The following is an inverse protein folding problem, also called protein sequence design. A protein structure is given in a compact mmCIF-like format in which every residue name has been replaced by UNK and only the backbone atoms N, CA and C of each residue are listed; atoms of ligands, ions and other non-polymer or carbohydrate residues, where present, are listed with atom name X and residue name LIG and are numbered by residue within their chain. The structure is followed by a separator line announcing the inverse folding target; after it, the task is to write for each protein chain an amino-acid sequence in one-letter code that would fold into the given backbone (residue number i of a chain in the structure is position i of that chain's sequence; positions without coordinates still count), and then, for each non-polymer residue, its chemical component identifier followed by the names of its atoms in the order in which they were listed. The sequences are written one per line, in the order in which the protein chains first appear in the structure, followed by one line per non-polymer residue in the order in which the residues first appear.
data_IF_512594960800
#
_entry.id   IF_512594960800
#
_cell.length_a   1.000
_cell.length_b   1.000
_cell.length_c   1.000
_cell.angle_alpha   90.00
_cell.angle_beta   90.00
_cell.angle_gamma   90.00
#
_symmetry.space_group_name_H-M   'P 1'
#
loop_
_entity.id
_entity.type
_entity.pdbx_description
1 polymer ?
#
# COMPACT_ATOMS: atom_id res chain seq x y z
N UNK A 1 -24.81 -9.43 20.52
CA UNK A 1 -24.74 -8.55 19.33
C UNK A 1 -23.52 -8.47 18.86
N UNK A 2 -23.24 -10.09 18.13
CA UNK A 2 -21.66 -10.09 17.38
C UNK A 2 -21.92 -8.87 16.60
N UNK A 3 -21.13 -7.85 16.28
CA UNK A 3 -20.72 -6.75 15.30
C UNK A 3 -19.83 -7.42 14.16
N UNK A 4 -20.55 -7.55 13.24
CA UNK A 4 -19.55 -8.10 12.33
C UNK A 4 -18.94 -6.96 11.48
N UNK A 5 -18.05 -7.48 10.83
CA UNK A 5 -16.94 -6.01 10.10
C UNK A 5 -16.47 -6.98 8.98
N UNK A 6 -16.94 -6.76 7.81
CA UNK A 6 -16.10 -7.29 6.25
C UNK A 6 -15.52 -6.51 5.83
N UNK A 7 -14.38 -6.77 5.50
CA UNK A 7 -13.27 -5.69 4.95
C UNK A 7 -13.23 -6.28 3.39
N UNK A 8 -13.53 -5.83 2.28
CA UNK A 8 -13.17 -6.11 0.99
C UNK A 8 -11.65 -4.85 0.59
N UNK A 9 -10.53 -6.09 0.74
CA UNK A 9 -9.36 -5.14 0.00
C UNK A 9 -9.12 -5.49 -1.34
N UNK A 10 -8.46 -4.45 -1.72
CA UNK A 10 -7.72 -4.33 -3.32
C UNK A 10 -9.17 -4.40 -3.98
N UNK A 11 -10.17 -3.75 -4.20
CA UNK A 11 -11.33 -3.71 -5.19
C UNK A 11 -10.59 -3.39 -6.24
N UNK A 12 -10.96 -3.85 -7.39
CA UNK A 12 -10.17 -3.53 -8.78
C UNK A 12 -11.62 -3.53 -9.81
N UNK A 13 -11.67 -2.11 -10.27
CA UNK A 13 -12.77 -1.97 -11.55
C UNK A 13 -12.91 -2.90 -12.56
N UNK A 14 -12.12 -3.74 -13.16
CA UNK A 14 -11.58 -4.66 -14.04
C UNK A 14 -12.46 -5.50 -13.84
N UNK A 15 -12.54 -5.98 -12.78
CA UNK A 15 -12.92 -7.58 -11.99
C UNK A 15 -14.27 -7.49 -11.46
N UNK A 16 -15.06 -6.25 -11.14
CA UNK A 16 -15.84 -6.10 -10.32
C UNK A 16 -17.16 -6.44 -10.54
N UNK A 17 -17.33 -7.58 -9.85
CA UNK A 17 -19.33 -7.95 -9.88
C UNK A 17 -19.79 -6.88 -9.16
N UNK A 18 -21.12 -6.22 -10.10
CA UNK A 18 -21.04 -5.09 -9.67
C UNK A 18 -22.87 -5.60 -8.57
N UNK A 19 -23.26 -6.34 -9.06
CA UNK A 19 -24.70 -7.35 -8.39
C UNK A 19 -24.08 -7.60 -7.33
N UNK A 20 -23.20 -8.85 -7.23
CA UNK A 20 -22.34 -8.98 -6.20
C UNK A 20 -22.31 -7.77 -5.29
N UNK A 21 -21.20 -7.23 -5.11
CA UNK A 21 -21.46 -5.55 -4.66
C UNK A 21 -22.37 -5.05 -3.86
N UNK A 22 -23.20 -5.19 -4.53
CA UNK A 22 -24.64 -4.06 -4.47
C UNK A 22 -25.21 -5.24 -3.28
N UNK A 23 -25.64 -6.56 -3.94
CA UNK A 23 -25.98 -7.15 -2.70
C UNK A 23 -25.37 -7.43 -1.22
N UNK A 24 -23.93 -7.06 -1.00
CA UNK A 24 -23.18 -7.06 0.08
C UNK A 24 -23.55 -5.60 0.54
N UNK A 25 -23.42 -4.79 -0.09
CA UNK A 25 -23.46 -3.18 0.38
C UNK A 25 -25.18 -3.18 1.06
N UNK A 26 -26.50 -4.19 0.54
CA UNK A 26 -27.30 -3.79 0.79
C UNK A 26 -27.33 -4.93 2.13
N UNK A 27 -26.69 -5.99 2.21
CA UNK A 27 -27.51 -6.68 3.64
C UNK A 27 -26.32 -6.60 4.54
N UNK A 28 -25.18 -5.39 4.64
CA UNK A 28 -24.44 -4.46 4.95
C UNK A 28 -25.32 -3.55 6.12
N UNK A 29 -25.74 -2.55 5.49
CA UNK A 29 -26.60 -1.91 5.55
C UNK A 29 -28.12 -2.36 6.28
N UNK A 30 -28.73 -3.12 6.03
CA UNK A 30 -30.03 -3.23 6.35
C UNK A 30 -29.33 -4.37 7.89
N UNK A 31 -28.47 -4.63 8.13
CA UNK A 31 -28.10 -5.88 9.65
C UNK A 31 -27.18 -4.95 10.32
N UNK A 32 -26.71 -3.26 10.16
CA UNK A 32 -26.01 -2.37 10.53
C UNK A 32 -24.86 -3.18 11.27
N UNK A 33 -24.34 -3.62 10.14
CA UNK A 33 -22.90 -3.78 10.42
C UNK A 33 -21.89 -2.97 9.58
N UNK A 34 -20.65 -3.61 9.79
CA UNK A 34 -19.38 -2.27 8.93
C UNK A 34 -18.88 -3.38 7.68
N UNK A 35 -19.05 -2.34 6.69
CA UNK A 35 -18.30 -2.91 5.69
C UNK A 35 -17.00 -2.05 5.36
N UNK A 36 -15.79 -2.35 4.84
CA UNK A 36 -15.04 -1.37 4.59
C UNK A 36 -14.32 -2.12 3.11
N UNK A 37 -14.12 -0.68 2.41
CA UNK A 37 -13.76 -1.33 0.97
C UNK A 37 -12.42 -0.13 0.78
N UNK A 38 -11.58 -1.36 0.34
CA UNK A 38 -10.33 -0.37 0.31
C UNK A 38 -9.90 -0.68 -1.40
N UNK A 39 -9.32 0.56 -2.00
CA UNK A 39 -9.31 0.44 -3.62
C UNK A 39 -8.55 1.60 -3.83
N UNK A 40 -7.90 1.46 -5.16
CA UNK A 40 -6.76 2.61 -5.20
C UNK A 40 -7.50 3.50 -5.39
N UNK A 41 -8.56 3.85 -6.37
CA UNK A 41 -9.43 4.78 -6.57
C UNK A 41 -10.15 4.91 -6.01
N UNK A 42 -11.01 6.27 -5.91
CA UNK A 42 -12.39 6.28 -5.09
C UNK A 42 -13.26 5.06 -6.15
N UNK A 43 -14.42 5.02 -5.23
CA UNK A 43 -15.30 4.06 -5.96
C UNK A 43 -16.36 4.79 -6.91
N UNK A 44 -16.30 6.03 -6.49
CA UNK A 44 -17.39 7.02 -7.38
C UNK A 44 -16.31 7.50 -8.90
N UNK A 45 -15.35 7.19 -9.30
CA UNK A 45 -14.36 6.96 -10.27
C UNK A 45 -14.37 5.47 -11.12
N UNK A 46 -15.38 4.75 -10.49
CA UNK A 46 -15.25 3.39 -11.20
C UNK A 46 -16.58 3.69 -12.22
N UNK A 47 -16.58 3.12 -13.58
CA UNK A 47 -17.10 3.23 -14.35
C UNK A 47 -18.39 2.01 -14.24
N UNK A 48 -19.55 2.39 -12.77
CA UNK A 48 -20.15 1.51 -12.21
C UNK A 48 -21.26 1.81 -13.53
N UNK A 49 -22.34 0.48 -14.09
CA UNK A 49 -23.33 0.43 -14.92
C UNK A 49 -24.74 0.36 -14.02
N UNK A 50 -24.38 -0.61 -12.90
CA UNK A 50 -25.30 -0.57 -11.90
C UNK A 50 -26.25 0.54 -11.36
N UNK A 51 -27.22 1.82 -10.97
CA UNK A 51 -27.49 3.12 -11.12
C UNK A 51 -27.53 2.98 -9.79
N UNK A 52 -28.22 1.76 -9.43
CA UNK A 52 -28.68 1.28 -7.70
C UNK A 52 -27.34 1.59 -6.91
N UNK A 53 -26.44 0.05 -7.52
CA UNK A 53 -24.99 0.32 -6.74
C UNK A 53 -24.24 2.05 -6.68
N UNK A 54 -23.98 2.79 -7.89
CA UNK A 54 -24.08 3.92 -7.69
C UNK A 54 -24.14 4.79 -6.47
N UNK A 55 -25.77 4.98 -6.78
CA UNK A 55 -26.48 5.70 -5.40
C UNK A 55 -25.76 5.40 -3.82
N UNK A 56 -25.39 3.13 -3.79
CA UNK A 56 -25.39 3.23 -2.68
C UNK A 56 -23.62 3.71 -2.55
N UNK A 57 -22.67 3.74 -3.42
CA UNK A 57 -21.26 3.93 -3.28
C UNK A 57 -21.42 6.04 -2.43
N UNK A 58 -22.02 6.64 -2.64
CA UNK A 58 -22.25 7.52 -2.93
C UNK A 58 -22.60 8.06 -1.25
N UNK A 59 -22.98 7.16 -0.41
CA UNK A 59 -23.13 7.24 0.73
C UNK A 59 -22.15 6.65 2.08
N UNK A 60 -21.42 6.48 1.31
CA UNK A 60 -19.56 5.80 1.93
C UNK A 60 -19.00 7.04 2.38
N UNK A 61 -18.84 6.63 3.80
CA UNK A 61 -17.63 7.76 4.41
C UNK A 61 -16.55 7.15 3.70
N UNK A 62 -16.01 7.94 2.47
CA UNK A 62 -14.58 8.32 2.15
C UNK A 62 -13.83 8.70 2.55
N UNK A 63 -12.49 8.10 2.48
CA UNK A 63 -11.39 8.70 3.32
C UNK A 63 -10.35 8.51 2.09
N UNK A 64 -9.12 9.15 2.28
CA UNK A 64 -8.13 9.33 1.07
C UNK A 64 -6.44 8.90 1.65
N UNK A 65 -5.88 7.98 1.75
CA UNK A 65 -4.53 8.00 2.21
C UNK A 65 -3.92 8.80 1.17
N UNK A 66 -3.38 10.30 1.91
CA UNK A 66 -2.46 11.10 1.13
C UNK A 66 -1.36 10.58 0.46
N UNK A 67 -0.27 10.79 -0.25
CA UNK A 67 1.26 10.90 -0.23
C UNK A 67 1.81 11.41 0.77
N UNK A 68 2.66 10.06 1.21
CA UNK A 68 3.48 10.51 2.49
C UNK A 68 3.98 12.18 2.63
N UNK A 69 4.32 12.85 3.51
CA UNK A 69 5.45 14.05 3.53
C UNK A 69 6.29 13.68 3.69
N UNK A 70 7.50 14.73 3.59
CA UNK A 70 8.89 14.61 3.99
C UNK A 70 9.58 14.18 5.68
N UNK A 71 8.64 14.41 6.07
CA UNK A 71 9.01 13.93 7.97
C UNK A 71 8.48 12.14 7.57
N UNK A 72 7.07 12.29 7.00
CA UNK A 72 7.17 11.07 6.70
C UNK A 72 8.26 9.62 6.19
N UNK A 73 8.10 10.14 4.89
CA UNK A 73 8.92 9.52 4.70
C UNK A 73 10.14 9.57 4.90
N UNK A 74 11.28 10.41 6.34
CA UNK A 74 12.42 10.01 6.49
C UNK A 74 12.42 9.00 7.50
N UNK A 75 10.62 9.47 7.92
CA UNK A 75 10.23 8.32 9.21
C UNK A 75 10.22 6.55 9.00
N UNK A 76 9.61 6.88 7.91
CA UNK A 76 9.40 5.24 6.89
C UNK A 76 11.06 4.60 6.59
N UNK A 77 11.77 5.23 5.90
CA UNK A 77 12.95 5.05 5.73
C UNK A 77 13.96 4.32 6.48
N UNK A 78 14.03 5.14 8.02
CA UNK A 78 14.82 5.35 8.79
C UNK A 78 14.27 3.80 9.54
N UNK A 79 12.71 3.66 9.62
CA UNK A 79 12.02 2.30 9.81
C UNK A 79 12.27 0.83 9.38
N UNK A 80 12.21 1.50 7.81
CA UNK A 80 12.47 0.06 6.54
C UNK A 80 13.66 -0.61 6.78
N UNK A 81 15.33 0.40 6.78
CA UNK A 81 16.20 0.24 7.08
C UNK A 81 17.00 -0.53 8.03
N UNK A 82 15.70 -0.06 9.62
CA UNK A 82 16.02 -0.67 10.39
C UNK A 82 15.86 -2.24 10.71
N UNK A 83 14.19 -2.51 9.95
CA UNK A 83 13.88 -3.58 9.42
C UNK A 83 14.62 -4.49 8.86
N UNK A 84 15.49 -3.85 8.18
CA UNK A 84 16.42 -4.72 7.31
C UNK A 84 17.87 -4.75 7.86
N UNK A 85 17.87 -4.41 9.46
CA UNK A 85 19.64 -4.32 9.88
C UNK A 85 20.44 -3.60 9.34
N UNK A 86 19.79 -2.26 8.03
CA UNK A 86 20.66 -1.59 7.73
C UNK A 86 21.12 -0.44 8.25
N UNK A 87 21.81 -0.52 8.55
CA UNK A 87 23.01 0.94 9.13
C UNK A 87 23.41 2.07 8.42
N UNK A 88 22.17 2.93 8.37
CA UNK A 88 22.29 4.28 7.55
C UNK A 88 22.80 5.28 7.81
N UNK A 89 23.88 6.26 7.77
CA UNK A 89 23.90 7.57 7.79
C UNK A 89 22.79 8.51 7.89
N UNK A 90 22.80 9.30 9.07
CA UNK A 90 21.41 10.20 8.72
C UNK A 90 21.13 11.07 7.32
N UNK A 91 22.68 11.81 7.28
CA UNK A 91 22.58 12.86 6.22
C UNK A 91 21.83 12.01 4.46
N UNK A 92 22.48 10.50 4.29
CA UNK A 92 22.01 9.91 3.71
C UNK A 92 20.20 9.57 3.46
N UNK A 93 19.91 9.17 4.59
CA UNK A 93 18.48 9.05 4.52
C UNK A 93 17.84 10.28 3.97
N UNK A 94 18.21 12.15 4.75
CA UNK A 94 17.71 12.75 4.11
C UNK A 94 17.91 13.02 2.99
N UNK A 95 18.81 12.83 2.27
CA UNK A 95 19.33 12.81 0.86
C UNK A 95 17.73 12.25 0.35
N UNK A 96 18.24 10.97 0.57
CA UNK A 96 17.17 10.03 -0.27
C UNK A 96 15.79 10.93 -0.28
N UNK A 97 15.09 11.09 0.99
CA UNK A 97 13.86 12.05 1.52
C UNK A 97 13.55 12.59 0.11
N UNK A 98 14.59 13.65 0.04
CA UNK A 98 14.53 14.59 -1.20
C UNK A 98 14.81 14.25 -2.61
N UNK A 99 14.96 12.95 -2.96
CA UNK A 99 14.96 12.66 -4.15
C UNK A 99 13.95 11.29 -4.19
N UNK A 100 13.35 10.82 -3.34
CA UNK A 100 12.44 9.66 -3.81
C UNK A 100 11.08 10.38 -3.97
N UNK A 101 10.54 9.03 -5.10
CA UNK A 101 8.80 9.07 -5.21
C UNK A 101 8.44 9.47 -4.25
N UNK A 102 7.03 10.07 -3.56
CA UNK A 102 6.48 10.27 -2.80
C UNK A 102 5.43 9.49 -3.23
N UNK A 103 5.69 8.00 -2.57
CA UNK A 103 4.74 6.78 -3.13
C UNK A 103 5.14 6.39 -1.91
N UNK A 104 4.59 5.03 -1.08
CA UNK A 104 4.38 4.02 -0.57
C UNK A 104 5.09 3.01 -0.85
N UNK A 105 4.59 2.66 -1.90
CA UNK A 105 4.88 1.21 -2.83
C UNK A 105 6.75 1.80 -3.49
N UNK A 106 7.25 2.67 -3.66
CA UNK A 106 8.37 3.22 -4.51
C UNK A 106 9.89 3.57 -3.02
N UNK A 107 9.16 3.90 -1.59
CA UNK A 107 9.32 4.27 -0.34
C UNK A 107 10.34 2.57 -0.33
N UNK A 108 8.83 1.54 -0.21
CA UNK A 108 9.44 0.37 0.73
C UNK A 108 10.00 -0.59 -0.85
N UNK A 109 10.17 -0.60 -2.06
CA UNK A 109 10.55 -1.20 -2.87
C UNK A 109 11.58 -0.49 -3.00
N UNK A 110 12.14 0.68 -2.91
CA UNK A 110 13.75 1.42 -2.61
C UNK A 110 14.66 0.76 -1.90
N UNK A 111 14.07 0.74 -0.55
CA UNK A 111 14.53 -0.29 0.33
C UNK A 111 14.64 -1.57 0.00
N UNK A 112 13.91 -2.39 -0.32
CA UNK A 112 14.42 -3.68 -0.88
C UNK A 112 15.30 -4.00 -1.97
N UNK A 113 15.07 -2.82 -2.65
CA UNK A 113 16.26 -3.09 -3.95
C UNK A 113 17.40 -2.70 -3.61
N UNK A 114 17.32 -1.57 -2.35
CA UNK A 114 19.11 -1.69 -1.85
C UNK A 114 19.71 -2.54 -1.22
N UNK A 115 18.73 -3.08 0.09
CA UNK A 115 18.84 -4.41 0.76
C UNK A 115 19.44 -5.58 -0.49
N UNK A 116 18.69 -5.97 -1.58
CA UNK A 116 19.21 -6.99 -2.22
C UNK A 116 20.44 -6.60 -3.31
N UNK A 117 20.73 -4.94 -3.44
CA UNK A 117 21.95 -5.04 -3.97
C UNK A 117 23.25 -4.79 -3.44
N UNK A 118 22.82 -4.76 -1.70
CA UNK A 118 24.34 -5.04 -0.70
C UNK A 118 24.40 -5.88 -0.91
N UNK A 119 23.61 -7.50 -0.88
CA UNK A 119 23.67 -8.99 -0.43
C UNK A 119 24.31 -9.35 -1.96
N UNK A 120 24.27 -8.61 -2.78
CA UNK A 120 24.59 -9.25 -4.35
C UNK A 120 25.93 -8.88 -4.38
N UNK A 121 26.46 -7.29 -3.92
CA UNK A 121 27.33 -6.70 -3.55
C UNK A 121 28.62 -8.06 -2.75
N UNK A 122 28.07 -7.88 -1.70
CA UNK A 122 28.60 -9.01 -0.37
C UNK A 122 29.15 -10.25 -1.25
N UNK A 123 27.97 -11.18 -1.90
CA UNK A 123 28.33 -12.54 -2.47
C UNK A 123 29.35 -12.09 -3.58
N UNK A 124 29.51 -11.67 -4.07
CA UNK A 124 30.34 -11.21 -5.47
C UNK A 124 31.93 -10.76 -4.88
N UNK A 125 32.07 -10.02 -3.59
CA UNK A 125 33.47 -9.98 -2.74
C UNK A 125 33.55 -11.22 -2.18
N UNK A 126 32.90 -12.06 -1.55
CA UNK A 126 33.18 -13.64 -0.86
C UNK A 126 33.56 -14.38 -1.87
N UNK A 127 32.64 -14.29 -3.23
CA UNK A 127 33.41 -15.55 -4.28
C UNK A 127 34.47 -14.91 -5.15
N UNK A 128 34.77 -13.84 -5.52
CA UNK A 128 35.91 -13.00 -5.67
C UNK A 128 37.37 -13.64 -4.76
N UNK A 129 37.20 -13.93 -3.28
CA UNK A 129 37.97 -14.14 -2.21
C UNK A 129 38.36 -15.54 -2.48
N UNK A 130 37.28 -16.60 -2.76
CA UNK A 130 37.18 -18.07 -3.15
C UNK A 130 38.07 -18.38 -4.42
N UNK A 131 37.91 -17.54 -5.07
CA UNK A 131 38.77 -17.97 -6.71
C UNK A 131 40.16 -17.00 -6.57
N UNK A 132 40.50 -16.88 -5.56
CA UNK A 132 42.06 -16.69 -5.56
C UNK A 132 43.14 -17.06 -4.17
N UNK A 133 42.17 -18.35 -3.74
CA UNK A 133 43.34 -19.54 -3.24
C UNK A 133 43.22 -20.60 -4.17
#
# INVERSE_FOLDING_TARGET
MNLKCLVLDNLNSEQLDEELLFMIINTFINTKNYLIIISRKPLIDYKIKLLDLKSRITTFDQKKIENPSDELIYTLLTKFFSDKQLIIKKEMILYITKVIDRSYDKIFNFVNDFDNFLLQKKRKFRKNQLMNF
#
